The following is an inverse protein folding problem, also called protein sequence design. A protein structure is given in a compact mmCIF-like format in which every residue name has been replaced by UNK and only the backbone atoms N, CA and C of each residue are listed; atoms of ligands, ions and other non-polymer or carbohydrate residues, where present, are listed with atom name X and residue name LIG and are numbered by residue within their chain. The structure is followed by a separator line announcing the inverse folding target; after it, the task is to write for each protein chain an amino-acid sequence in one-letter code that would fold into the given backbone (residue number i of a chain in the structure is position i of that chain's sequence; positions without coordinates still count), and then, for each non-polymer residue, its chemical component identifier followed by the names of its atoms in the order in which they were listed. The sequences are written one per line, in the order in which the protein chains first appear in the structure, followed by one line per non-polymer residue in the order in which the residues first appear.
data_IF_309468866953
#
_entry.id   IF_309468866953
#
_cell.length_a   1.000
_cell.length_b   1.000
_cell.length_c   1.000
_cell.angle_alpha   90.00
_cell.angle_beta   90.00
_cell.angle_gamma   90.00
#
_symmetry.space_group_name_H-M   'P 1'
#
loop_
_entity.id
_entity.type
_entity.pdbx_description
1 polymer ?
#
# COMPACT_ATOMS: atom_id res chain seq x y z
N UNK A 1 -4.27 -9.83 -1.63
CA UNK A 1 -6.11 -10.22 -1.03
C UNK A 1 -6.38 -11.33 -0.25
N UNK A 2 -7.09 -11.56 1.03
CA UNK A 2 -7.04 -12.58 1.96
C UNK A 2 -8.11 -12.99 1.74
N UNK A 3 -8.45 -13.98 1.60
CA UNK A 3 -9.43 -15.17 2.24
C UNK A 3 -9.22 -15.23 3.71
N UNK A 4 -10.37 -14.84 4.40
CA UNK A 4 -10.57 -15.24 5.99
C UNK A 4 -11.79 -16.68 6.14
N UNK A 5 -10.69 -17.66 6.14
CA UNK A 5 -11.57 -18.92 6.26
C UNK A 5 -11.88 -19.03 7.97
N UNK A 6 -13.04 -18.89 8.70
CA UNK A 6 -13.50 -19.09 9.54
C UNK A 6 -13.92 -20.66 9.89
N UNK A 7 -13.16 -21.55 10.59
CA UNK A 7 -14.32 -22.37 10.97
C UNK A 7 -14.46 -22.60 12.93
N UNK A 8 -15.58 -22.79 13.21
CA UNK A 8 -16.44 -22.99 14.38
C UNK A 8 -17.09 -24.47 14.60
N UNK A 9 -16.09 -25.30 15.50
CA UNK A 9 -17.16 -26.33 15.74
C UNK A 9 -17.45 -26.23 17.26
N UNK A 10 -18.15 -26.54 17.32
CA UNK A 10 -18.84 -27.06 18.68
C UNK A 10 -19.25 -28.33 18.91
N UNK A 11 -19.20 -28.72 19.73
CA UNK A 11 -19.60 -30.30 20.15
C UNK A 11 -20.15 -30.32 21.60
N UNK A 12 -20.99 -31.09 21.27
CA UNK A 12 -21.81 -30.94 22.92
C UNK A 12 -21.79 -31.72 23.79
N UNK A 13 -21.91 -32.07 24.59
CA UNK A 13 -21.65 -33.39 25.53
C UNK A 13 -22.32 -34.91 24.73
N UNK A 14 -23.40 -34.82 24.50
CA UNK A 14 -24.55 -35.55 23.82
C UNK A 14 -23.60 -36.23 22.58
N UNK A 15 -22.33 -35.76 21.86
CA UNK A 15 -21.90 -36.08 21.03
C UNK A 15 -22.55 -35.39 19.82
N UNK A 16 -23.45 -34.71 19.41
CA UNK A 16 -23.80 -33.67 18.61
C UNK A 16 -22.48 -33.08 17.96
N UNK A 17 -21.83 -32.62 16.90
CA UNK A 17 -20.78 -31.93 16.22
C UNK A 17 -21.86 -30.76 15.32
N UNK A 18 -21.51 -29.21 15.70
CA UNK A 18 -21.81 -28.62 14.82
C UNK A 18 -20.66 -28.10 13.85
N UNK A 19 -21.02 -27.97 13.15
CA UNK A 19 -19.57 -27.35 12.11
C UNK A 19 -20.03 -26.25 11.16
N UNK A 20 -19.38 -24.93 11.40
CA UNK A 20 -19.83 -23.92 11.20
C UNK A 20 -18.84 -23.60 9.92
N UNK A 21 -18.69 -23.18 9.06
CA UNK A 21 -17.84 -23.20 7.44
C UNK A 21 -17.97 -21.72 7.43
N UNK A 22 -17.46 -21.01 7.20
CA UNK A 22 -17.95 -19.25 6.67
C UNK A 22 -16.26 -18.70 6.17
N UNK A 23 -16.13 -18.55 4.84
CA UNK A 23 -15.83 -18.39 3.73
C UNK A 23 -15.78 -16.66 3.56
N UNK A 24 -14.96 -15.47 4.35
CA UNK A 24 -15.43 -14.60 3.74
C UNK A 24 -14.01 -13.92 2.74
N UNK A 25 -14.54 -13.95 1.48
CA UNK A 25 -13.42 -13.42 0.60
C UNK A 25 -13.10 -12.04 0.32
N UNK A 26 -12.46 -11.26 0.35
CA UNK A 26 -12.06 -9.93 -0.03
C UNK A 26 -12.24 -9.77 -1.91
N UNK A 27 -13.07 -10.96 -2.24
CA UNK A 27 -12.71 -10.81 -3.76
C UNK A 27 -14.57 -10.30 -3.82
N UNK A 28 -14.57 -9.56 -5.12
CA UNK A 28 -16.24 -8.77 -5.12
C UNK A 28 -16.95 -9.74 -6.15
N UNK A 29 -16.32 -10.78 -6.80
CA UNK A 29 -17.12 -12.17 -7.11
C UNK A 29 -17.29 -13.14 -6.42
N UNK A 30 -18.55 -13.20 -5.59
CA UNK A 30 -19.26 -14.64 -4.99
C UNK A 30 -18.60 -15.94 -6.02
N UNK A 31 -18.62 -17.10 -4.86
CA UNK A 31 -17.97 -17.92 -4.99
C UNK A 31 -18.64 -18.48 -6.08
N UNK A 32 -18.56 -19.56 -7.33
CA UNK A 32 -18.76 -20.19 -7.90
C UNK A 32 -20.37 -20.84 -7.60
N UNK A 33 -20.09 -21.58 -6.21
CA UNK A 33 -21.27 -22.43 -5.74
C UNK A 33 -22.54 -21.44 -5.29
N UNK A 34 -22.31 -20.40 -4.94
CA UNK A 34 -23.29 -19.10 -4.49
C UNK A 34 -23.63 -18.69 -5.78
N UNK A 35 -22.84 -18.49 -6.53
CA UNK A 35 -23.04 -18.08 -8.05
C UNK A 35 -24.66 -18.84 -8.69
N UNK A 36 -24.53 -20.36 -8.29
CA UNK A 36 -25.09 -21.30 -8.74
C UNK A 36 -26.11 -21.24 -8.05
N UNK A 37 -25.98 -21.10 -7.04
CA UNK A 37 -27.54 -21.30 -6.17
C UNK A 37 -28.15 -20.02 -6.27
N UNK A 38 -27.67 -19.30 -6.82
CA UNK A 38 -28.33 -17.35 -6.99
C UNK A 38 -29.12 -18.08 -8.53
N UNK A 39 -28.15 -18.63 -9.46
CA UNK A 39 -28.89 -18.98 -10.79
C UNK A 39 -30.18 -19.82 -10.79
N UNK A 40 -30.50 -20.39 -9.51
CA UNK A 40 -31.24 -21.36 -9.37
C UNK A 40 -32.75 -20.90 -8.71
N UNK A 41 -32.94 -19.54 -8.67
CA UNK A 41 -33.65 -18.81 -7.78
C UNK A 41 -34.28 -17.66 -9.24
N UNK A 42 -33.28 -16.98 -9.19
CA UNK A 42 -33.25 -15.77 -9.97
C UNK A 42 -31.70 -15.75 -10.83
N UNK A 43 -31.89 -16.05 -12.04
CA UNK A 43 -30.98 -16.35 -12.93
C UNK A 43 -30.81 -14.53 -13.95
N UNK A 44 -31.94 -13.51 -13.38
CA UNK A 44 -31.09 -12.58 -14.01
C UNK A 44 -30.05 -11.98 -12.91
N UNK A 45 -30.24 -12.19 -11.93
CA UNK A 45 -29.48 -11.40 -10.61
C UNK A 45 -27.66 -11.95 -11.04
N UNK A 46 -27.79 -12.78 -11.39
CA UNK A 46 -26.24 -13.48 -11.88
C UNK A 46 -25.67 -12.54 -12.72
N UNK A 47 -26.40 -11.59 -14.08
CA UNK A 47 -25.67 -10.86 -14.73
C UNK A 47 -25.61 -9.67 -14.69
N UNK A 48 -26.83 -8.86 -13.44
CA UNK A 48 -26.42 -8.06 -12.46
C UNK A 48 -25.37 -7.86 -11.16
N UNK A 49 -24.83 -9.24 -11.18
CA UNK A 49 -23.61 -9.30 -9.90
C UNK A 49 -22.26 -9.26 -11.23
N UNK A 50 -22.50 -9.95 -12.00
CA UNK A 50 -21.11 -9.87 -13.02
C UNK A 50 -20.69 -8.52 -13.42
N UNK A 51 -21.97 -7.77 -13.58
CA UNK A 51 -21.84 -6.56 -14.70
C UNK A 51 -21.57 -5.48 -12.89
N UNK A 52 -21.63 -5.17 -11.93
CA UNK A 52 -21.52 -5.10 -10.81
C UNK A 52 -20.22 -5.05 -10.79
N UNK A 53 -19.40 -6.10 -10.50
CA UNK A 53 -18.09 -6.58 -10.23
C UNK A 53 -17.29 -5.85 -11.42
N UNK A 54 -17.67 -6.11 -12.30
CA UNK A 54 -17.21 -5.40 -13.89
C UNK A 54 -16.67 -4.11 -13.37
N UNK A 55 -17.92 -3.31 -12.88
CA UNK A 55 -17.63 -1.44 -12.75
C UNK A 55 -17.06 -1.32 -11.46
N UNK A 56 -16.79 -2.32 -9.86
CA UNK A 56 -16.13 -2.52 -9.11
C UNK A 56 -14.43 -2.44 -9.47
N UNK A 57 -13.98 -3.36 -10.21
CA UNK A 57 -13.05 -3.56 -10.88
C UNK A 57 -12.50 -2.23 -11.46
N UNK A 58 -13.36 -1.56 -12.35
CA UNK A 58 -12.43 -0.90 -13.26
C UNK A 58 -12.32 0.72 -12.28
N UNK A 59 -13.24 0.73 -11.13
CA UNK A 59 -12.88 1.81 -10.35
C UNK A 59 -12.05 1.49 -9.26
N UNK A 60 -11.85 0.13 -9.06
CA UNK A 60 -10.24 0.19 -8.05
C UNK A 60 -9.15 0.13 -9.70
N UNK A 61 -9.23 -0.20 -10.44
CA UNK A 61 -8.27 0.00 -10.82
C UNK A 61 -7.80 1.62 -11.24
N UNK A 62 -8.74 1.95 -11.64
CA UNK A 62 -8.74 3.87 -11.67
C UNK A 62 -8.21 4.86 -10.43
N UNK A 63 -8.13 4.03 -9.32
CA UNK A 63 -8.53 4.37 -8.10
C UNK A 63 -6.50 3.88 -8.31
N UNK A 64 -6.25 2.75 -8.00
CA UNK A 64 -4.95 2.15 -7.93
C UNK A 64 -4.18 3.19 -9.14
N UNK A 65 -4.87 3.65 -9.98
CA UNK A 65 -3.94 4.34 -10.94
C UNK A 65 -3.64 5.61 -10.84
N UNK A 66 -4.67 6.27 -10.15
CA UNK A 66 -4.14 7.59 -9.62
C UNK A 66 -3.58 7.83 -8.17
N UNK A 67 -3.80 6.18 -6.87
CA UNK A 67 -2.67 7.03 -5.69
C UNK A 67 -1.51 6.49 -6.44
N UNK A 68 -1.31 5.38 -7.28
CA UNK A 68 0.52 5.55 -8.17
C UNK A 68 0.71 6.27 -8.22
N UNK A 69 0.16 6.91 -9.05
CA UNK A 69 0.62 8.49 -9.98
C UNK A 69 0.68 9.49 -8.70
N UNK A 70 0.14 9.39 -7.90
CA UNK A 70 0.40 10.43 -6.60
C UNK A 70 1.17 10.05 -5.95
N UNK A 71 1.59 8.70 -5.74
CA UNK A 71 2.92 8.23 -4.32
C UNK A 71 4.10 8.53 -5.82
N UNK A 72 4.07 8.30 -6.83
CA UNK A 72 5.40 9.23 -7.55
C UNK A 72 5.42 10.38 -8.00
N UNK A 73 4.62 10.94 -8.12
CA UNK A 73 4.96 12.49 -7.66
C UNK A 73 5.71 12.85 -6.25
N UNK A 74 5.16 12.26 -5.48
CA UNK A 74 5.25 12.38 -4.26
C UNK A 74 6.90 12.02 -3.81
N UNK A 75 7.11 10.80 -4.37
CA UNK A 75 8.82 10.66 -4.29
C UNK A 75 9.31 11.45 -5.01
N UNK A 76 9.05 12.06 -6.35
CA UNK A 76 9.74 12.57 -7.51
C UNK A 76 10.56 13.83 -6.60
N UNK A 77 8.74 14.39 -6.08
CA UNK A 77 9.21 16.11 -5.11
C UNK A 77 10.56 15.89 -4.19
N UNK A 78 10.12 14.58 -3.52
CA UNK A 78 10.74 14.54 -2.03
C UNK A 78 12.61 14.23 -2.63
N UNK A 79 12.54 13.58 -3.67
CA UNK A 79 14.13 13.76 -4.46
C UNK A 79 14.52 14.69 -4.86
N UNK A 80 13.91 15.91 -5.29
CA UNK A 80 13.79 16.83 -5.50
C UNK A 80 14.46 17.73 -5.30
N UNK A 81 13.48 17.58 -3.63
CA UNK A 81 13.33 18.99 -2.44
C UNK A 81 15.13 18.48 -1.56
N UNK A 82 15.15 17.22 -1.27
CA UNK A 82 16.70 16.32 -1.11
C UNK A 82 17.57 16.83 -2.30
N UNK A 83 17.99 16.96 -3.43
CA UNK A 83 18.38 17.33 -4.18
C UNK A 83 19.27 19.04 -3.73
N UNK A 84 18.19 19.54 -3.38
CA UNK A 84 18.29 21.05 -3.56
C UNK A 84 18.84 21.28 -2.03
N UNK A 85 18.62 20.37 -0.39
CA UNK A 85 19.20 20.51 0.41
C UNK A 85 20.48 20.35 0.63
N UNK A 86 20.73 19.14 -0.53
CA UNK A 86 22.04 18.54 -0.71
C UNK A 86 22.96 19.26 -1.20
N UNK A 87 22.86 20.31 -2.43
CA UNK A 87 23.37 21.31 -2.95
C UNK A 87 23.99 22.24 -1.85
N UNK A 88 22.63 22.63 -1.37
CA UNK A 88 22.73 24.28 -0.67
C UNK A 88 23.63 23.50 0.95
N UNK A 89 23.58 22.17 1.56
CA UNK A 89 24.87 21.98 2.46
C UNK A 89 25.87 22.02 2.18
N UNK A 90 26.00 20.93 0.82
CA UNK A 90 27.88 20.94 0.20
C UNK A 90 27.84 22.36 0.16
N UNK A 91 27.58 23.28 -0.68
CA UNK A 91 28.02 24.46 -1.13
C UNK A 91 28.06 25.31 0.19
N UNK A 92 27.48 25.78 1.40
CA UNK A 92 27.71 26.12 2.40
C UNK A 92 28.85 25.86 3.05
N UNK A 93 29.28 24.35 2.94
CA UNK A 93 30.22 23.89 4.18
C UNK A 93 31.39 24.07 3.06
N UNK A 94 31.40 24.12 1.59
CA UNK A 94 32.95 24.46 0.82
C UNK A 94 32.83 26.26 1.37
N UNK A 95 32.24 27.16 1.50
CA UNK A 95 32.25 28.61 1.84
C UNK A 95 32.77 28.53 2.89
N UNK A 96 32.20 27.90 3.90
CA UNK A 96 32.68 28.44 5.27
C UNK A 96 34.21 27.82 5.71
N UNK A 97 34.39 26.87 4.60
CA UNK A 97 36.15 26.34 4.43
C UNK A 97 36.98 26.80 4.28
N UNK A 98 36.49 28.03 2.64
CA UNK A 98 37.27 28.70 2.30
C UNK A 98 37.42 29.99 3.00
N UNK A 99 36.26 30.38 4.13
CA UNK A 99 36.60 31.45 5.29
C UNK A 99 37.48 31.13 6.19
N UNK A 100 37.71 30.03 6.58
CA UNK A 100 38.44 29.53 7.70
C UNK A 100 38.27 28.94 8.47
N UNK A 101 36.96 28.97 8.48
CA UNK A 101 36.13 28.29 9.62
C UNK A 101 36.03 26.36 9.07
N UNK A 102 37.08 26.12 9.23
CA UNK A 102 37.49 24.35 9.15
C UNK A 102 36.35 23.37 9.66
N UNK A 103 36.07 23.76 10.92
CA UNK A 103 35.51 23.23 12.17
C UNK A 103 33.47 23.33 11.84
N UNK A 104 33.39 24.40 11.32
CA UNK A 104 32.31 24.29 10.74
C UNK A 104 31.68 23.68 9.56
N UNK A 105 32.16 23.82 8.46
CA UNK A 105 32.56 23.28 7.45
C UNK A 105 32.70 21.70 7.23
N UNK A 106 33.20 21.13 8.34
CA UNK A 106 33.25 19.62 8.72
C UNK A 106 32.26 19.40 9.59
N UNK A 107 31.79 20.17 10.14
CA UNK A 107 29.86 19.40 10.86
C UNK A 107 28.87 19.91 10.02
N UNK A 108 28.82 20.78 9.40
CA UNK A 108 27.65 20.93 8.49
C UNK A 108 28.19 19.93 7.14
N UNK A 109 29.16 19.73 6.65
CA UNK A 109 29.57 18.53 5.17
C UNK A 109 29.02 17.22 5.67
N UNK A 110 29.52 16.69 7.34
CA UNK A 110 28.92 15.33 7.55
C UNK A 110 27.87 15.49 8.22
N UNK A 111 27.11 16.22 8.16
CA UNK A 111 25.50 16.35 8.87
C UNK A 111 24.65 16.31 7.70
N UNK A 112 25.06 17.34 6.40
CA UNK A 112 24.34 17.16 5.48
C UNK A 112 24.63 15.69 4.60
N UNK A 113 26.02 15.18 3.98
CA UNK A 113 25.71 13.43 3.81
C UNK A 113 25.02 12.17 4.48
N UNK A 114 25.40 12.70 5.99
CA UNK A 114 25.22 11.42 7.21
C UNK A 114 23.42 11.19 7.03
N UNK A 115 22.25 12.71 7.26
CA UNK A 115 21.28 13.17 6.99
C UNK A 115 20.56 12.17 5.87
N UNK A 116 21.19 12.66 4.50
CA UNK A 116 20.81 12.24 3.36
C UNK A 116 20.66 10.49 3.23
N UNK A 117 21.76 10.04 3.97
CA UNK A 117 22.13 8.54 3.77
C UNK A 117 21.34 8.05 4.46
N UNK A 118 21.58 8.50 5.64
CA UNK A 118 19.73 7.73 6.94
C UNK A 118 18.36 8.16 6.06
N UNK A 119 18.45 9.02 5.02
CA UNK A 119 16.92 9.29 4.53
C UNK A 119 16.89 8.28 3.56
N UNK A 120 17.72 7.81 2.76
CA UNK A 120 17.93 7.13 1.29
C UNK A 120 17.85 5.56 2.06
N UNK A 121 18.30 5.31 3.13
CA UNK A 121 18.71 3.98 3.47
C UNK A 121 16.80 3.30 4.36
N UNK A 122 16.75 4.07 5.22
CA UNK A 122 15.73 3.88 6.01
C UNK A 122 14.26 3.75 5.05
N UNK A 123 14.21 4.58 3.75
CA UNK A 123 13.02 4.44 3.09
C UNK A 123 13.15 2.90 2.01
N UNK A 124 14.02 2.19 2.43
CA UNK A 124 13.73 0.72 1.63
C UNK A 124 12.91 0.40 2.63
#
# INVERSE_FOLDING_TARGET
MAAKHVKAQARDSRGNEIAIASTNSDSPLLPVEQLERLHQFRPDLVDFVVNETQEEAKTRRNENRKINFYTFIERIIGLVFSLIIALVGILGAIYLGLEGHDWLAGTLGTVTIGTLAVAYLKNK
#
